data_IF_484367737645
#
_entry.id   IF_484367737645
#
_cell.length_a   1.000
_cell.length_b   1.000
_cell.length_c   1.000
_cell.angle_alpha   90.00
_cell.angle_beta   90.00
_cell.angle_gamma   90.00
#
_symmetry.space_group_name_H-M   'P 1'
#
loop_
_entity.id
_entity.type
_entity.pdbx_description
1 polymer ?
#
# COMPACT_ATOMS: atom_id res chain seq x y z
N UNK A 1 8.67 16.56 4.60
CA UNK A 1 8.11 15.08 4.41
C UNK A 1 8.74 14.82 3.05
N UNK A 2 8.83 13.24 3.14
CA UNK A 2 9.11 13.36 1.39
C UNK A 2 8.43 12.46 0.79
N UNK A 3 8.66 13.75 -0.45
CA UNK A 3 7.77 13.35 -1.57
C UNK A 3 8.30 11.92 -2.78
N UNK A 4 7.64 10.69 -1.93
CA UNK A 4 7.44 10.05 -3.11
C UNK A 4 6.80 9.72 -4.34
N UNK A 5 7.84 9.67 -5.52
CA UNK A 5 7.48 9.52 -6.46
C UNK A 5 5.87 7.93 -7.08
N UNK A 6 5.84 7.59 -6.20
CA UNK A 6 5.21 6.31 -6.39
C UNK A 6 4.37 7.09 -5.67
N UNK A 7 3.81 7.99 -4.84
CA UNK A 7 2.35 8.12 -4.62
C UNK A 7 1.79 8.63 -5.78
N UNK A 8 2.08 9.13 -6.75
CA UNK A 8 1.59 9.41 -8.06
C UNK A 8 0.37 8.11 -8.74
N UNK A 9 1.61 7.03 -8.72
CA UNK A 9 0.74 5.82 -8.74
C UNK A 9 -0.83 5.22 -8.10
N UNK A 10 -0.31 5.65 -7.02
CA UNK A 10 -1.41 4.67 -6.02
C UNK A 10 -2.67 6.45 -6.18
N UNK A 11 -2.45 7.33 -6.14
CA UNK A 11 -3.29 8.39 -6.57
C UNK A 11 -3.82 8.11 -8.21
N UNK A 12 -3.40 7.66 -9.44
CA UNK A 12 -3.79 6.83 -10.62
C UNK A 12 -3.97 5.89 -10.33
N UNK A 13 -4.14 4.44 -9.21
CA UNK A 13 -4.80 3.47 -8.75
C UNK A 13 -6.70 4.31 -8.12
N UNK A 14 -6.25 4.67 -7.65
CA UNK A 14 -7.76 5.17 -6.66
C UNK A 14 -8.79 6.26 -7.65
N UNK A 15 -8.48 6.29 -8.73
CA UNK A 15 -9.05 7.45 -9.53
C UNK A 15 -9.66 6.16 -10.66
N UNK A 16 -9.13 5.26 -11.05
CA UNK A 16 -9.76 3.61 -11.68
C UNK A 16 -11.11 3.33 -11.15
N UNK A 17 -12.41 3.06 -11.73
CA UNK A 17 -12.98 2.17 -11.53
C UNK A 17 -13.69 1.13 -12.14
N UNK A 18 -13.75 0.30 -11.87
CA UNK A 18 -13.54 -0.95 -10.70
C UNK A 18 -11.76 -0.77 -10.19
N UNK A 19 -11.71 -0.01 -8.91
CA UNK A 19 -10.26 -0.74 -8.52
C UNK A 19 -9.91 -1.69 -7.64
N UNK A 20 -8.94 -2.77 -8.00
CA UNK A 20 -8.51 -4.09 -7.16
C UNK A 20 -7.79 -3.43 -5.81
N UNK A 21 -8.09 -4.41 -5.03
CA UNK A 21 -6.67 -4.44 -4.01
C UNK A 21 -5.55 -4.16 -4.37
N UNK A 22 -4.62 -3.44 -3.87
CA UNK A 22 -3.63 -2.56 -3.88
C UNK A 22 -2.52 -3.52 -2.90
N UNK A 23 -1.45 -4.29 -3.25
CA UNK A 23 -0.59 -5.01 -2.43
C UNK A 23 0.91 -4.20 -2.57
N UNK A 24 0.91 -3.27 -1.90
CA UNK A 24 2.79 -2.37 -1.47
C UNK A 24 3.51 -3.61 -1.56
N UNK A 25 4.92 -3.92 -2.45
CA UNK A 25 5.42 -4.91 -1.95
C UNK A 25 6.87 -4.01 -2.05
N UNK A 26 8.23 -4.48 -1.41
CA UNK A 26 9.14 -4.09 -1.46
C UNK A 26 9.88 -4.22 -0.07
N UNK A 27 11.29 -4.34 -0.26
CA UNK A 27 12.37 -4.50 1.13
C UNK A 27 11.46 -4.10 2.74
N UNK A 28 12.12 -4.82 3.42
CA UNK A 28 12.03 -4.39 4.92
C UNK A 28 12.48 -3.05 5.33
N UNK A 29 11.94 -2.27 5.69
CA UNK A 29 12.46 -0.65 5.74
C UNK A 29 12.42 0.42 4.55
N UNK A 30 11.82 0.10 3.51
CA UNK A 30 11.81 0.89 2.70
C UNK A 30 10.50 2.41 2.78
N UNK A 31 9.81 2.26 3.78
CA UNK A 31 8.64 3.12 3.91
C UNK A 31 7.61 2.98 3.57
N UNK A 32 7.34 1.92 3.06
CA UNK A 32 5.73 1.17 2.98
C UNK A 32 4.34 1.30 3.49
N UNK A 33 4.50 0.90 4.98
CA UNK A 33 3.44 1.78 5.54
C UNK A 33 3.66 3.63 5.91
N UNK A 34 4.60 3.92 5.81
CA UNK A 34 4.46 5.62 5.80
C UNK A 34 4.08 5.94 4.32
N UNK A 35 4.12 5.15 3.35
CA UNK A 35 3.49 5.91 2.31
C UNK A 35 2.15 5.92 2.18
N UNK A 36 1.96 4.88 3.02
CA UNK A 36 0.43 4.17 2.85
C UNK A 36 -0.30 5.18 3.60
N UNK A 37 -0.13 5.48 4.87
CA UNK A 37 -0.40 6.31 5.96
C UNK A 37 -0.18 7.72 5.43
N UNK A 38 0.52 8.19 4.54
CA UNK A 38 0.74 8.95 3.87
C UNK A 38 -0.67 9.56 2.85
N UNK A 39 -0.92 8.62 2.29
CA UNK A 39 -1.85 8.10 0.92
C UNK A 39 -3.10 8.33 1.68
N UNK A 40 -3.40 7.69 3.08
CA UNK A 40 -4.63 7.70 3.70
C UNK A 40 -4.80 8.85 3.92
N UNK A 41 -4.38 10.18 4.35
CA UNK A 41 -4.32 11.27 4.19
C UNK A 41 -5.70 12.02 3.67
N UNK A 42 -5.66 10.85 2.42
CA UNK A 42 -6.18 11.78 1.25
C UNK A 42 -7.57 11.00 0.80
N UNK A 43 -8.00 10.60 2.33
CA UNK A 43 -9.41 9.94 2.19
C UNK A 43 -10.06 10.28 3.48
N UNK A 44 -11.61 10.00 3.15
CA UNK A 44 -12.22 10.94 4.51
C UNK A 44 -12.25 9.94 5.88
N UNK A 45 -11.92 8.47 5.39
CA UNK A 45 -11.96 7.67 6.69
C UNK A 45 -10.67 6.44 6.37
N UNK A 46 -9.52 6.24 7.17
CA UNK A 46 -8.83 5.90 7.23
C UNK A 46 -8.48 4.59 7.94
N UNK A 47 -8.63 3.64 7.83
CA UNK A 47 -8.41 2.48 8.99
C UNK A 47 -7.13 1.37 8.67
N UNK A 48 -6.30 2.04 9.71
CA UNK A 48 -5.10 0.69 9.49
C UNK A 48 -5.03 0.01 10.46
N UNK A 49 -4.63 -1.35 9.94
CA UNK A 49 -4.50 -2.79 10.85
C UNK A 49 -3.30 -3.58 10.89
N UNK A 50 -2.11 -3.76 11.78
CA UNK A 50 -0.90 -4.26 11.25
C UNK A 50 -1.40 -5.62 12.09
N UNK A 51 -1.30 -6.81 11.44
CA UNK A 51 -1.52 -8.48 11.62
C UNK A 51 -0.35 -9.23 12.30
N UNK A 52 0.95 -8.35 12.36
CA UNK A 52 1.92 -8.75 13.40
C UNK A 52 1.13 -8.86 14.93
N UNK A 53 -0.18 -7.88 15.15
CA UNK A 53 -0.66 -7.60 16.35
C UNK A 53 -1.56 -8.29 16.64
N UNK A 54 -1.74 -9.38 17.36
CA UNK A 54 -2.57 -10.50 18.00
C UNK A 54 -4.51 -9.77 17.70
N UNK A 55 -4.53 -9.04 18.01
CA UNK A 55 -5.25 -8.27 18.39
C UNK A 55 -6.07 -8.19 16.75
N UNK A 56 -5.51 -7.56 16.00
CA UNK A 56 -5.53 -7.18 14.29
C UNK A 56 -5.74 -8.59 13.80
N UNK A 57 -4.86 -9.40 13.95
CA UNK A 57 -5.17 -10.72 13.45
C UNK A 57 -5.95 -11.99 13.77
N UNK A 58 -6.41 -11.87 15.23
CA UNK A 58 -7.43 -12.18 15.44
C UNK A 58 -9.30 -11.55 14.26
N UNK A 59 -9.43 -10.40 14.14
CA UNK A 59 -10.80 -10.12 13.51
C UNK A 59 -10.53 -10.51 11.61
N UNK A 60 -9.40 -11.31 11.03
CA UNK A 60 -9.31 -11.76 10.13
C UNK A 60 -9.26 -13.26 10.35
N UNK A 61 -9.22 -14.38 11.33
CA UNK A 61 -9.26 -15.46 11.73
C UNK A 61 -10.28 -15.82 12.29
N UNK A 62 -11.19 -14.72 12.94
CA UNK A 62 -12.45 -15.28 13.33
C UNK A 62 -13.51 -15.37 12.36
N UNK A 63 -13.47 -14.96 11.10
CA UNK A 63 -14.70 -14.95 10.24
C UNK A 63 -13.92 -14.59 8.86
N UNK A 64 -14.45 -15.42 7.81
CA UNK A 64 -13.85 -15.02 6.51
C UNK A 64 -15.11 -14.04 5.69
N UNK A 65 -16.38 -13.53 6.41
CA UNK A 65 -16.94 -12.42 5.88
C UNK A 65 -16.46 -11.11 6.04
N UNK A 66 -15.53 -10.69 4.79
CA UNK A 66 -15.71 -8.95 4.87
C UNK A 66 -16.14 -7.72 5.22
N UNK A 67 -17.64 -8.16 5.08
CA UNK A 67 -18.63 -6.93 5.72
C UNK A 67 -18.72 -7.20 7.46
N UNK A 68 -18.49 -8.17 7.39
CA UNK A 68 -18.44 -8.76 9.09
C UNK A 68 -17.10 -7.58 9.35
N UNK A 69 -16.31 -8.07 9.27
CA UNK A 69 -14.97 -7.44 9.62
C UNK A 69 -14.85 -6.10 9.47
N UNK A 70 -15.22 -5.78 7.95
CA UNK A 70 -15.49 -4.57 8.09
C UNK A 70 -15.91 -3.11 9.11
N UNK A 71 -17.48 -4.26 9.43
CA UNK A 71 -18.28 -3.69 10.64
C UNK A 71 -17.61 -3.61 11.89
N UNK A 72 -17.05 -4.43 12.30
CA UNK A 72 -15.91 -4.65 13.25
C UNK A 72 -14.99 -3.34 13.73
N UNK A 73 -14.38 -3.36 12.29
CA UNK A 73 -13.54 -2.13 12.11
C UNK A 73 -14.00 -0.67 12.07
N UNK A 74 -15.16 -0.63 11.71
CA UNK A 74 -15.74 0.15 11.66
C UNK A 74 -15.83 0.77 13.02
N UNK A 75 -16.89 -0.07 13.96
CA UNK A 75 -17.17 -0.07 15.58
C UNK A 75 -15.84 0.39 16.36
N UNK A 76 -14.89 -0.65 16.09
CA UNK A 76 -13.52 -0.17 16.75
C UNK A 76 -12.85 1.38 16.54
N UNK A 77 -12.57 1.50 15.48
CA UNK A 77 -12.25 2.79 15.44
C UNK A 77 -13.63 3.97 15.48
N UNK A 78 -14.70 4.12 15.87
CA UNK A 78 -16.26 4.63 16.17
C UNK A 78 -16.32 5.71 14.96
N UNK A 79 -16.28 4.74 13.67
CA UNK A 79 -16.64 5.69 12.20
C UNK A 79 -17.67 4.66 11.91
N UNK A 80 -18.55 5.78 10.87
CA UNK A 80 -19.90 5.03 10.89
C UNK A 80 -19.32 4.96 8.85
N UNK A 81 -19.39 3.57 8.55
CA UNK A 81 -19.13 3.00 6.93
C UNK A 81 -20.45 3.86 6.20
N UNK A 82 -19.69 5.02 5.03
CA UNK A 82 -20.78 5.36 4.79
C UNK A 82 -20.09 5.51 3.04
N UNK A 83 -20.74 4.90 2.06
CA UNK A 83 -20.54 4.45 0.24
C UNK A 83 -19.93 6.21 -0.47
N UNK A 84 -20.97 7.09 0.54
CA UNK A 84 -20.52 8.52 -0.39
C UNK A 84 -19.34 8.98 -0.03
N UNK A 85 -18.64 8.34 0.96
CA UNK A 85 -17.20 8.58 1.37
C UNK A 85 -16.60 7.47 0.87
N UNK A 86 -15.41 8.53 0.52
CA UNK A 86 -14.09 7.67 0.17
C UNK A 86 -13.05 7.14 1.56
N UNK A 87 -13.28 5.79 1.67
CA UNK A 87 -12.64 5.02 2.59
C UNK A 87 -11.57 4.46 2.24
N UNK A 88 -10.75 3.98 3.03
CA UNK A 88 -9.61 3.22 2.67
C UNK A 88 -9.38 2.13 3.80
N UNK A 89 -9.38 1.09 4.05
CA UNK A 89 -8.47 0.30 4.17
C UNK A 89 -7.02 -0.37 4.44
N UNK A 90 -6.33 -0.26 5.07
CA UNK A 90 -4.92 -0.45 5.56
C UNK A 90 -4.13 -1.67 6.00
N UNK A 91 -3.93 -2.88 5.48
CA UNK A 91 -3.89 -3.97 6.36
C UNK A 91 -1.84 -4.26 5.88
N UNK A 92 -1.29 -3.50 7.17
CA UNK A 92 -0.20 -3.86 6.82
C UNK A 92 0.58 -5.18 7.72
N UNK A 93 1.61 -5.62 6.92
CA UNK A 93 2.33 -7.09 7.47
C UNK A 93 1.21 -8.33 6.80
N UNK A 94 0.67 -8.12 5.99
CA UNK A 94 -0.40 -9.25 5.37
C UNK A 94 -0.03 -10.94 6.05
N UNK A 95 1.05 -10.65 5.49
CA UNK A 95 2.08 -11.88 5.70
C UNK A 95 1.85 -12.63 6.84
N UNK A 96 1.44 -12.55 7.96
CA UNK A 96 1.16 -12.64 9.44
C UNK A 96 -0.16 -13.60 9.48
N UNK A 97 -1.07 -13.70 8.86
CA UNK A 97 -2.09 -13.94 8.50
C UNK A 97 -2.69 -14.45 7.08
N UNK A 98 -2.07 -15.66 6.38
CA UNK A 98 -2.13 -15.65 5.12
C UNK A 98 -3.61 -16.00 4.71
N UNK A 99 -4.46 -16.63 5.56
CA UNK A 99 -5.91 -16.27 5.66
C UNK A 99 -6.55 -14.51 4.66
N UNK A 100 -6.29 -13.63 5.87
CA UNK A 100 -6.09 -12.30 4.95
C UNK A 100 -5.77 -12.21 3.62
N UNK A 101 -5.10 -12.73 3.02
CA UNK A 101 -4.68 -13.06 1.49
C UNK A 101 -5.67 -13.18 0.75
N UNK A 102 -6.56 -14.33 1.41
CA UNK A 102 -7.56 -14.87 -0.13
C UNK A 102 -8.91 -14.02 0.88
N UNK A 103 -9.02 -13.24 1.65
CA UNK A 103 -10.13 -12.41 1.94
C UNK A 103 -9.97 -11.29 1.25
N UNK A 104 -8.81 -10.91 -0.19
CA UNK A 104 -8.73 -9.95 -0.93
C UNK A 104 -9.77 -10.16 -1.95
N UNK A 105 -9.23 -11.12 -2.68
CA UNK A 105 -10.94 -11.45 -3.32
C UNK A 105 -12.23 -10.68 -3.20
N UNK A 106 -12.33 -11.42 -2.40
CA UNK A 106 -13.88 -10.99 -1.27
C UNK A 106 -14.16 -9.22 -1.23
N UNK A 107 -13.31 -8.66 -0.79
CA UNK A 107 -12.97 -7.31 -0.62
C UNK A 107 -13.66 -6.71 -1.75
N UNK A 108 -12.53 -7.25 -3.11
CA UNK A 108 -12.85 -7.03 -4.66
C UNK A 108 -14.36 -6.73 -5.44
N UNK A 109 -15.17 -8.32 -4.72
CA UNK A 109 -16.24 -8.79 -4.95
C UNK A 109 -17.41 -8.23 -4.38
N UNK A 110 -17.29 -7.84 -3.00
CA UNK A 110 -18.34 -7.66 -2.03
C UNK A 110 -18.80 -5.68 -2.09
N UNK A 111 -17.24 -5.36 -1.62
CA UNK A 111 -16.72 -3.98 -1.59
C UNK A 111 -16.42 -3.14 -2.32
N UNK A 112 -16.89 -3.11 -3.36
CA UNK A 112 -15.98 -2.03 -4.36
C UNK A 112 -15.71 -0.56 -4.62
N UNK A 113 -16.54 -0.69 -3.12
CA UNK A 113 -16.41 1.16 -2.76
C UNK A 113 -15.48 1.42 -1.92
N UNK A 114 -14.97 0.53 -0.93
CA UNK A 114 -14.07 0.68 -0.18
C UNK A 114 -12.33 0.12 -0.83
N UNK A 115 -11.71 1.32 -1.00
CA UNK A 115 -10.23 1.39 -1.18
C UNK A 115 -9.64 -0.02 -0.01
N UNK A 116 -8.88 -0.95 -0.76
CA UNK A 116 -8.10 -1.46 0.25
C UNK A 116 -6.52 -1.99 -0.01
N UNK A 117 -5.64 -1.20 0.51
CA UNK A 117 -4.07 -1.20 0.49
C UNK A 117 -3.82 -2.02 1.29
N UNK A 118 -3.12 -3.33 0.98
CA UNK A 118 -1.65 -4.20 1.87
C UNK A 118 -0.50 -3.84 2.08
N UNK A 119 0.23 -3.86 2.51
CA UNK A 119 1.88 -4.25 2.93
C UNK A 119 2.56 -5.27 3.39
N UNK A 120 3.67 -5.13 2.99
CA UNK A 120 4.41 -7.08 3.58
C UNK A 120 5.84 -6.59 2.86
N UNK A 121 6.87 -7.00 3.82
CA UNK A 121 8.13 -7.38 3.80
C UNK A 121 8.26 -8.75 3.27
N UNK A 122 7.81 -9.52 3.54
CA UNK A 122 7.87 -10.89 3.20
C UNK A 122 6.96 -12.01 2.13
N UNK A 123 6.33 -11.23 1.26
CA UNK A 123 4.88 -11.30 0.68
C UNK A 123 5.82 -12.77 -0.05
N UNK A 124 6.89 -12.78 -0.64
CA UNK A 124 7.70 -14.11 -1.59
C UNK A 124 7.47 -15.20 -0.59
N UNK A 125 7.44 -14.98 0.76
CA UNK A 125 7.52 -16.24 1.43
C UNK A 125 6.17 -17.08 1.54
N UNK A 126 4.85 -16.27 1.37
CA UNK A 126 3.77 -16.78 1.06
C UNK A 126 3.76 -17.72 0.08
N UNK A 127 4.79 -17.45 -1.24
CA UNK A 127 4.87 -18.28 -2.56
C UNK A 127 5.24 -19.68 -2.40
N UNK A 128 6.37 -19.74 -1.17
CA UNK A 128 6.69 -21.04 -0.57
C UNK A 128 5.78 -21.43 -0.18
N UNK A 129 4.75 -20.71 0.45
CA UNK A 129 3.63 -21.39 1.33
C UNK A 129 2.34 -22.10 0.98
N UNK A 130 2.91 -21.97 -0.40
CA UNK A 130 1.54 -22.07 -1.26
C UNK A 130 0.31 -21.28 -1.21
N UNK A 131 0.39 -20.32 -0.37
CA UNK A 131 -0.55 -18.91 -0.67
C UNK A 131 -0.46 -18.37 -1.52
N UNK A 132 -1.02 -18.40 -2.51
CA UNK A 132 -0.95 -17.06 -3.67
C UNK A 132 -2.18 -16.34 -3.37
N UNK A 133 -1.73 -15.05 -3.71
CA UNK A 133 -2.39 -14.08 -4.14
C UNK A 133 -3.26 -14.31 -5.18
N UNK A 134 -4.72 -13.19 -5.19
CA UNK A 134 -5.99 -14.15 -5.84
C UNK A 134 -5.70 -13.19 -7.25
N UNK A 135 -5.42 -14.70 -8.19
CA UNK A 135 -4.95 -13.71 -9.53
C UNK A 135 -5.66 -13.23 -10.33
N UNK A 136 -5.90 -12.15 -11.02
CA UNK A 136 -6.28 -10.96 -11.77
C UNK A 136 -7.40 -10.14 -10.57
N UNK A 137 -7.31 -10.09 -9.33
CA UNK A 137 -8.06 -9.68 -8.21
C UNK A 137 -7.32 -8.99 -7.45
N UNK A 138 -5.86 -8.52 -8.07
CA UNK A 138 -4.71 -7.20 -7.21
C UNK A 138 -4.42 -6.76 -7.87
N UNK A 139 -3.69 -5.76 -7.77
CA UNK A 139 -2.83 -5.04 -8.35
C UNK A 139 -1.66 -5.08 -7.47
N UNK A 140 -0.33 -4.86 -8.10
CA UNK A 140 0.92 -4.49 -7.49
C UNK A 140 1.52 -3.29 -7.92
N UNK A 141 1.97 -2.81 -6.06
CA UNK A 141 2.90 -1.74 -6.63
C UNK A 141 4.01 -2.32 -5.45
N UNK A 142 5.30 -1.63 -6.50
CA UNK A 142 6.64 -2.29 -5.98
C UNK A 142 7.45 -1.02 -5.37
N UNK A 143 7.15 -0.45 -4.37
CA UNK A 143 7.85 0.08 -3.45
C UNK A 143 9.71 0.17 -3.60
N UNK A 144 10.65 0.95 -4.16
CA UNK A 144 12.22 0.68 -3.94
C UNK A 144 12.59 1.76 -2.99
N UNK A 145 13.61 1.62 -2.35
CA UNK A 145 14.69 2.15 -1.45
C UNK A 145 14.60 3.68 -1.99
N UNK A 146 14.60 4.46 -1.52
CA UNK A 146 15.23 6.21 -1.94
C UNK A 146 15.72 6.02 -3.10
N UNK A 147 15.28 6.91 -4.53
CA UNK A 147 16.17 6.88 -5.25
C UNK A 147 17.18 8.53 -4.69
N UNK A 148 17.90 8.72 -5.98
CA UNK A 148 19.03 9.85 -5.51
C UNK A 148 17.96 10.93 -5.90
N UNK A 149 17.46 10.82 -6.63
CA UNK A 149 16.68 11.89 -7.48
C UNK A 149 15.95 12.20 -6.24
N UNK A 150 14.70 11.47 -5.18
CA UNK A 150 14.38 11.31 -4.27
C UNK A 150 15.02 12.19 -2.87
N UNK A 151 15.91 11.17 -2.94
CA UNK A 151 17.22 11.97 -1.67
C UNK A 151 17.11 12.98 -1.57
N UNK A 152 17.69 13.97 -2.94
CA UNK A 152 18.10 15.45 -3.16
C UNK A 152 17.24 16.04 -3.31
N UNK A 153 15.42 15.94 -3.69
CA UNK A 153 14.75 16.56 -3.67
C UNK A 153 14.18 16.69 -1.90
N UNK A 154 14.92 16.04 -1.46
CA UNK A 154 13.93 16.03 0.16
C UNK A 154 14.78 16.60 0.70
N UNK A 155 16.50 17.13 0.74
CA UNK A 155 17.21 17.80 1.43
C UNK A 155 17.51 19.12 0.80
N UNK A 156 17.51 19.17 -0.49
CA UNK A 156 18.19 20.25 -1.04
C UNK A 156 17.28 21.21 -2.12
N UNK A 157 15.85 20.27 -2.55
CA UNK A 157 14.99 20.53 -2.73
C UNK A 157 14.78 20.52 -4.45
N UNK A 158 13.71 21.34 -5.05
CA UNK A 158 13.60 20.88 -6.42
C UNK A 158 14.30 21.65 -7.49
N UNK A 159 14.89 22.50 -6.75
CA UNK A 159 15.68 23.08 -7.85
C UNK A 159 16.85 22.54 -8.45
N UNK A 160 17.59 21.59 -7.06
CA UNK A 160 18.69 20.95 -7.56
C UNK A 160 18.72 19.45 -8.06
N UNK A 161 17.28 19.24 -8.08
CA UNK A 161 17.05 18.26 -8.70
C UNK A 161 17.01 18.37 -10.17
N UNK A 162 16.23 19.93 -10.38
CA UNK A 162 15.79 20.13 -12.25
C UNK A 162 17.73 20.43 -12.27
N UNK A 163 18.56 20.70 -12.20
CA UNK A 163 20.04 20.96 -12.17
C UNK A 163 20.54 19.83 -12.28
N UNK A 164 20.38 18.70 -11.40
CA UNK A 164 20.96 17.86 -11.66
C UNK A 164 20.42 16.52 -13.14
N UNK A 165 19.37 17.02 -13.52
CA UNK A 165 18.73 16.62 -14.26
C UNK A 165 19.16 17.02 -16.12
N UNK A 166 19.40 18.73 -15.85
CA UNK A 166 20.09 19.14 -16.98
C UNK A 166 21.60 18.66 -17.27
N UNK A 167 22.10 18.42 -16.06
CA UNK A 167 23.83 17.83 -16.34
C UNK A 167 23.82 16.57 -17.43
N UNK A 168 23.78 17.21 -18.61
CA UNK A 168 24.40 15.86 -19.17
C UNK A 168 25.64 15.06 -18.90
N UNK A 169 25.74 13.82 -18.66
CA UNK A 169 26.83 13.21 -18.58
C UNK A 169 27.10 12.62 -19.41
N UNK A 170 28.21 13.91 -20.50
CA UNK A 170 28.92 14.09 -21.72
C UNK A 170 30.34 13.62 -21.09
N UNK A 171 30.75 13.47 -20.23
CA UNK A 171 32.16 12.84 -19.76
C UNK A 171 31.99 11.02 -19.47
N UNK A 172 32.54 10.80 -21.22
CA UNK A 172 32.85 9.35 -21.26
C UNK A 172 34.39 9.56 -20.84
N UNK A 173 34.83 9.35 -19.86
CA UNK A 173 36.13 9.44 -18.73
C UNK A 173 36.83 8.31 -19.82
N UNK A 174 37.37 8.41 -21.21
CA UNK A 174 38.53 7.44 -21.82
C UNK A 174 39.25 7.74 -20.97
N UNK A 175 39.87 6.33 -20.55
CA UNK A 175 41.37 6.68 -19.82
C UNK A 175 42.20 6.16 -20.81
N UNK A 176 42.84 6.98 -21.01
CA UNK A 176 44.14 7.18 -21.77
C UNK A 176 45.55 6.06 -21.50
#
# INVERSE_FOLDING_TARGET
MFNRIVIKQMRQWSERSPHKPLVVRGARQVGKSTLVREFGKEFDIFIEVNLELSEDAEIFTRTDDVLEIWQFLCLRNRVVSDKDKRMLLFIDEIQEVPQAVALLRYFYEKMPWLYVVTAGSRLQSLLKQRVSFPVARVEYLNLRPFSFMEYLNAVEGEAWCEMVRQLKVSAVMHPK
#
